data_IF_449215552756
#
_entry.id   IF_449215552756
#
_cell.length_a   1.000
_cell.length_b   1.000
_cell.length_c   1.000
_cell.angle_alpha   90.00
_cell.angle_beta   90.00
_cell.angle_gamma   90.00
#
_symmetry.space_group_name_H-M   'P 1'
#
loop_
_entity.id
_entity.type
_entity.pdbx_description
1 polymer ?
#
# COMPACT_ATOMS: atom_id res chain seq x y z
N UNK A 1 -46.82 -7.86 6.53
CA UNK A 1 -45.36 -7.57 7.70
C UNK A 1 -44.84 -8.85 7.18
N UNK A 2 -44.08 -8.83 6.10
CA UNK A 2 -43.39 -9.87 6.24
C UNK A 2 -41.60 -10.11 6.93
N UNK A 3 -41.45 -10.87 7.68
CA UNK A 3 -40.10 -10.71 8.73
C UNK A 3 -39.39 -11.56 7.72
N UNK A 4 -38.42 -10.85 7.11
CA UNK A 4 -37.26 -11.19 6.06
C UNK A 4 -36.23 -11.73 7.05
N UNK A 5 -35.73 -12.83 6.92
CA UNK A 5 -34.89 -13.48 7.61
C UNK A 5 -33.59 -12.70 7.67
N UNK A 6 -32.63 -12.60 8.72
CA UNK A 6 -31.07 -11.83 8.36
C UNK A 6 -30.61 -12.48 7.18
N UNK A 7 -29.60 -12.15 6.41
CA UNK A 7 -29.03 -12.71 5.52
C UNK A 7 -27.88 -13.18 6.17
N UNK A 8 -27.51 -14.41 5.85
CA UNK A 8 -26.45 -14.98 6.68
C UNK A 8 -25.03 -14.34 6.47
N UNK A 9 -24.46 -14.30 7.45
CA UNK A 9 -23.05 -13.60 7.30
C UNK A 9 -22.32 -13.86 5.80
N UNK A 10 -21.63 -13.29 5.09
CA UNK A 10 -21.19 -13.08 4.10
C UNK A 10 -19.79 -14.31 4.75
N UNK A 11 -19.71 -15.64 4.31
CA UNK A 11 -18.46 -15.91 4.74
C UNK A 11 -16.97 -15.51 3.55
N UNK A 12 -16.49 -15.00 4.47
CA UNK A 12 -14.97 -14.13 3.70
C UNK A 12 -14.53 -15.40 4.16
N UNK A 13 -14.09 -16.10 2.73
CA UNK A 13 -13.06 -17.10 2.86
C UNK A 13 -11.36 -16.16 3.44
N UNK A 14 -10.91 -16.53 4.45
CA UNK A 14 -9.56 -16.15 4.75
C UNK A 14 -8.62 -16.09 4.14
N UNK A 15 -7.61 -15.64 3.77
CA UNK A 15 -6.52 -15.33 2.97
C UNK A 15 -6.10 -16.37 2.36
N UNK A 16 -6.60 -17.23 1.36
CA UNK A 16 -5.15 -18.17 0.85
C UNK A 16 -3.72 -18.46 1.66
N UNK A 17 -3.82 -19.20 1.96
CA UNK A 17 -1.86 -18.94 2.59
C UNK A 17 -1.47 -18.74 0.82
N UNK A 18 -0.34 -17.93 0.66
CA UNK A 18 0.40 -17.65 -0.66
C UNK A 18 1.12 -18.51 -0.45
N UNK A 19 0.99 -19.19 -2.05
CA UNK A 19 2.63 -20.55 -2.17
C UNK A 19 3.62 -20.18 -1.75
N UNK A 20 4.32 -20.39 -1.51
CA UNK A 20 6.35 -19.77 -0.69
C UNK A 20 6.69 -19.28 -1.86
N UNK A 21 6.40 -19.98 -3.65
CA UNK A 21 7.01 -19.04 -5.08
C UNK A 21 6.03 -17.27 -4.87
N UNK A 22 5.19 -17.36 -4.55
CA UNK A 22 4.26 -16.06 -4.49
C UNK A 22 4.89 -14.97 -3.46
N UNK A 23 5.31 -15.49 -2.31
CA UNK A 23 5.97 -14.91 -1.51
C UNK A 23 7.26 -14.22 -1.76
N UNK A 24 7.79 -15.20 -2.40
CA UNK A 24 9.10 -15.31 -2.71
C UNK A 24 8.99 -13.89 -3.54
N UNK A 25 8.27 -14.06 -4.88
CA UNK A 25 8.34 -13.06 -5.69
C UNK A 25 8.22 -11.70 -5.15
N UNK A 26 7.23 -11.76 -4.50
CA UNK A 26 6.95 -10.57 -3.58
C UNK A 26 7.97 -9.73 -2.76
N UNK A 27 8.89 -10.33 -2.02
CA UNK A 27 10.01 -10.17 -1.46
C UNK A 27 11.23 -9.47 -2.59
N UNK A 28 10.93 -10.60 -3.52
CA UNK A 28 12.10 -10.08 -4.92
C UNK A 28 11.53 -8.50 -5.18
N UNK A 29 10.64 -7.98 -5.38
CA UNK A 29 10.22 -7.36 -5.75
C UNK A 29 10.01 -5.96 -4.65
N UNK A 30 10.10 -6.22 -3.67
CA UNK A 30 10.51 -5.47 -2.68
C UNK A 30 11.70 -4.60 -2.01
N UNK A 31 12.85 -6.58 -1.79
CA UNK A 31 14.15 -5.61 -1.65
C UNK A 31 15.17 -5.75 -2.68
N UNK A 32 14.71 -6.24 -4.16
CA UNK A 32 16.04 -6.13 -4.78
C UNK A 32 16.25 -5.00 -5.39
N UNK A 33 14.86 -4.17 -5.94
CA UNK A 33 15.04 -2.83 -6.39
C UNK A 33 15.49 -1.56 -5.39
N UNK A 34 15.53 -1.65 -4.21
CA UNK A 34 16.25 -0.80 -3.40
C UNK A 34 17.55 -0.50 -3.21
N UNK A 35 18.08 -2.03 -3.02
CA UNK A 35 19.42 -2.68 -2.86
C UNK A 35 20.34 -2.33 -4.18
N UNK A 36 19.69 -2.67 -5.42
CA UNK A 36 19.89 -2.61 -6.85
C UNK A 36 20.30 -0.72 -6.93
N UNK A 37 19.29 0.05 -6.82
CA UNK A 37 19.86 1.66 -6.31
C UNK A 37 20.74 1.80 -5.61
N UNK A 38 20.81 1.23 -4.34
CA UNK A 38 21.71 1.79 -3.29
C UNK A 38 23.09 1.09 -4.00
N UNK A 39 23.44 -0.04 -4.33
CA UNK A 39 24.48 -0.03 -5.16
C UNK A 39 24.79 0.03 -6.66
N UNK A 40 24.03 0.39 -7.29
CA UNK A 40 24.19 1.92 -8.64
C UNK A 40 24.51 3.11 -8.16
N UNK A 41 24.14 3.54 -7.10
CA UNK A 41 24.37 5.05 -6.40
C UNK A 41 26.00 4.41 -5.76
N UNK A 42 26.16 3.71 -5.28
CA UNK A 42 27.98 3.44 -4.66
C UNK A 42 28.84 3.22 -5.96
N UNK A 43 28.47 2.28 -6.76
CA UNK A 43 29.47 1.96 -7.86
C UNK A 43 29.43 2.83 -9.07
N UNK A 44 28.64 3.82 -9.36
CA UNK A 44 28.46 4.64 -10.23
C UNK A 44 28.36 6.28 -9.98
N UNK A 45 28.47 6.47 -8.75
CA UNK A 45 28.30 7.74 -7.93
C UNK A 45 29.19 8.82 -9.18
N UNK A 46 29.08 10.15 -9.42
CA UNK A 46 29.63 11.15 -9.93
C UNK A 46 30.02 10.42 -11.17
N UNK A 47 30.01 9.34 -12.01
CA UNK A 47 29.91 8.83 -13.17
C UNK A 47 28.71 8.47 -14.47
N UNK A 48 27.37 8.47 -13.65
CA UNK A 48 26.39 7.92 -14.53
C UNK A 48 25.02 8.43 -13.69
N UNK A 49 25.09 9.49 -12.99
CA UNK A 49 23.75 9.95 -12.31
C UNK A 49 24.15 11.32 -12.44
N UNK A 50 23.70 12.03 -13.39
CA UNK A 50 23.52 13.63 -13.85
C UNK A 50 22.20 14.05 -13.12
N UNK A 51 22.32 15.51 -13.22
CA UNK A 51 21.09 16.01 -12.90
C UNK A 51 19.92 15.62 -13.46
N UNK A 52 19.80 15.54 -15.06
CA UNK A 52 18.99 14.42 -15.25
C UNK A 52 17.94 13.94 -14.70
N UNK A 53 19.16 12.74 -14.25
CA UNK A 53 18.69 11.10 -13.30
C UNK A 53 18.06 11.49 -11.82
N UNK A 54 18.55 12.63 -11.55
CA UNK A 54 18.36 13.11 -10.31
C UNK A 54 16.82 13.91 -10.41
N UNK A 55 16.84 15.25 -11.16
CA UNK A 55 14.78 15.62 -11.59
C UNK A 55 14.16 14.42 -11.82
N UNK A 56 14.35 13.18 -12.46
CA UNK A 56 13.57 12.35 -12.67
C UNK A 56 13.06 11.07 -11.34
N UNK A 57 14.47 11.26 -10.65
CA UNK A 57 14.20 10.38 -9.73
C UNK A 57 13.20 11.07 -8.66
N UNK A 58 13.51 12.34 -8.41
CA UNK A 58 12.92 13.50 -7.43
C UNK A 58 11.18 13.64 -8.05
N UNK A 59 11.18 13.79 -9.46
CA UNK A 59 9.80 14.11 -10.04
C UNK A 59 9.20 13.24 -10.29
N UNK A 60 9.24 12.24 -10.07
CA UNK A 60 9.04 10.49 -10.17
C UNK A 60 8.01 10.37 -8.86
N UNK A 61 9.10 10.38 -7.66
CA UNK A 61 9.17 9.97 -6.40
C UNK A 61 7.58 11.31 -6.11
N UNK A 62 6.99 12.45 -6.22
CA UNK A 62 6.44 13.32 -5.78
C UNK A 62 5.67 12.71 -6.40
N UNK A 63 5.55 12.74 -8.13
CA UNK A 63 4.34 12.46 -8.88
C UNK A 63 3.71 11.27 -8.18
N UNK A 64 4.08 10.39 -7.94
CA UNK A 64 3.94 8.24 -7.08
C UNK A 64 3.27 8.97 -5.93
N UNK A 65 4.15 9.62 -5.10
CA UNK A 65 3.93 9.92 -3.52
C UNK A 65 2.25 11.14 -3.94
N UNK A 66 2.08 11.63 -4.59
CA UNK A 66 0.73 12.59 -4.78
C UNK A 66 -0.46 12.10 -5.51
N UNK A 67 0.17 10.47 -5.89
CA UNK A 67 -0.56 9.74 -6.96
C UNK A 67 -1.55 8.96 -5.55
N UNK A 68 -0.54 8.58 -4.57
CA UNK A 68 -1.06 7.79 -3.23
C UNK A 68 -2.05 9.16 -2.29
N UNK A 69 -1.52 10.10 -2.01
CA UNK A 69 -1.79 11.30 -0.73
C UNK A 69 -3.20 11.72 -1.40
N UNK A 70 -3.17 11.96 -2.58
CA UNK A 70 -4.33 13.16 -3.27
C UNK A 70 -5.30 12.06 -4.14
N UNK A 71 -4.61 10.68 -5.01
CA UNK A 71 -5.86 10.57 -5.27
C UNK A 71 -5.85 8.79 -4.52
N UNK A 72 -5.26 7.83 -4.40
CA UNK A 72 -5.64 6.24 -3.50
C UNK A 72 -6.53 7.12 -2.04
N UNK A 73 -5.83 7.87 -1.21
CA UNK A 73 -5.82 8.48 -0.13
C UNK A 73 -7.31 9.65 -0.43
N UNK A 74 -7.13 10.61 -0.51
CA UNK A 74 -7.92 11.56 -0.30
C UNK A 74 -9.15 11.59 -1.26
N UNK A 75 -9.31 11.20 -2.27
CA UNK A 75 -10.27 11.23 -3.26
C UNK A 75 -11.03 9.57 -3.53
N UNK A 76 -9.66 8.51 -3.25
CA UNK A 76 -10.86 7.59 -3.47
C UNK A 76 -11.02 7.02 -2.07
N UNK A 77 -10.23 6.83 -0.99
CA UNK A 77 -10.62 6.64 0.04
C UNK A 77 -11.47 7.12 0.46
N UNK A 78 -11.65 9.00 1.04
CA UNK A 78 -12.01 9.58 1.76
C UNK A 78 -13.12 9.91 1.00
N UNK A 79 -13.36 10.33 -0.29
CA UNK A 79 -14.25 11.13 -1.68
C UNK A 79 -14.02 13.15 -0.65
N UNK A 80 -12.78 13.25 -0.30
CA UNK A 80 -12.68 14.79 -0.31
C UNK A 80 -13.03 15.66 -0.50
N UNK A 81 -13.05 15.41 -2.25
CA UNK A 81 -12.97 16.39 -3.00
C UNK A 81 -13.42 15.77 -4.28
N UNK A 82 -14.82 16.50 -5.06
CA UNK A 82 -14.60 16.24 -6.71
C UNK A 82 -13.64 16.92 -7.73
N UNK A 83 -13.99 15.87 -8.73
CA UNK A 83 -12.36 16.32 -9.73
C UNK A 83 -13.08 15.56 -11.05
N UNK A 84 -12.90 16.46 -12.08
CA UNK A 84 -13.47 16.04 -13.40
C UNK A 84 -12.58 14.85 -14.26
N UNK A 85 -13.33 13.95 -14.94
CA UNK A 85 -12.99 12.60 -15.46
C UNK A 85 -11.52 12.44 -15.58
N UNK A 86 -11.11 13.69 -16.55
CA UNK A 86 -9.46 13.45 -16.68
C UNK A 86 -8.30 13.18 -15.59
N UNK A 87 -8.79 13.97 -14.23
CA UNK A 87 -8.45 14.69 -13.16
C UNK A 87 -8.25 12.91 -12.35
N UNK A 88 -9.64 12.24 -11.99
CA UNK A 88 -9.62 11.14 -11.36
C UNK A 88 -8.67 10.47 -12.08
N UNK A 89 -8.54 9.88 -13.73
CA UNK A 89 -7.70 8.85 -14.54
C UNK A 89 -6.69 9.19 -13.92
N UNK A 90 -5.80 10.27 -14.43
CA UNK A 90 -4.93 10.68 -13.86
C UNK A 90 -4.03 9.98 -12.54
N UNK A 91 -5.02 10.78 -11.09
CA UNK A 91 -4.92 10.10 -9.96
C UNK A 91 -4.67 9.22 -9.76
N UNK A 92 -5.50 8.49 -10.38
CA UNK A 92 -5.41 6.72 -10.23
C UNK A 92 -4.26 6.10 -10.94
N UNK A 93 -3.61 6.65 -12.12
CA UNK A 93 -2.39 6.13 -12.77
C UNK A 93 -1.15 6.29 -12.02
N UNK A 94 -1.07 8.05 -11.65
CA UNK A 94 0.12 8.32 -10.91
C UNK A 94 -0.06 7.27 -9.82
N UNK A 95 -1.57 6.85 -8.94
CA UNK A 95 -1.32 6.45 -7.80
C UNK A 95 -0.83 5.17 -8.17
N UNK A 96 -1.04 4.20 -8.94
CA UNK A 96 -0.54 3.05 -9.32
C UNK A 96 0.98 2.59 -9.52
N UNK A 97 1.37 3.87 -10.21
CA UNK A 97 2.98 4.07 -10.77
C UNK A 97 3.55 3.62 -9.17
N UNK A 98 2.76 3.83 -7.98
CA UNK A 98 3.47 4.03 -6.52
C UNK A 98 3.98 2.14 -6.01
N UNK A 99 3.14 1.65 -7.25
CA UNK A 99 3.00 0.37 -6.65
C UNK A 99 2.75 -0.68 -5.61
N UNK A 100 1.73 0.02 -4.73
CA UNK A 100 1.34 -0.15 -3.38
C UNK A 100 0.14 -1.26 -3.67
N UNK A 101 -0.22 -1.76 -4.33
CA UNK A 101 -0.99 -2.96 -4.87
C UNK A 101 -2.49 -2.04 -5.24
N UNK A 102 -3.39 -2.71 -6.34
CA UNK A 102 -4.68 -2.28 -6.96
C UNK A 102 -5.37 -1.48 -6.35
N UNK A 103 -5.35 -0.48 -6.93
CA UNK A 103 -6.62 0.86 -6.40
C UNK A 103 -7.89 0.18 -5.40
N UNK A 104 -8.16 -0.56 -5.92
CA UNK A 104 -9.66 -1.27 -4.81
C UNK A 104 -8.97 -1.97 -3.80
N UNK A 105 -7.91 -2.91 -3.66
CA UNK A 105 -7.58 -3.45 -2.22
C UNK A 105 -7.06 -2.14 -1.49
N UNK A 106 -6.42 -1.02 -1.82
CA UNK A 106 -5.44 -0.34 -1.56
C UNK A 106 -6.90 0.57 -0.71
N UNK A 107 -7.67 1.31 -1.34
CA UNK A 107 -8.88 1.87 -1.09
C UNK A 107 -9.97 0.90 0.06
N UNK A 108 -9.96 -0.41 -0.02
CA UNK A 108 -10.62 -1.04 0.92
C UNK A 108 -9.97 -1.69 2.06
N UNK A 109 -8.61 -1.75 1.71
CA UNK A 109 -8.43 -1.92 3.48
C UNK A 109 -7.76 -0.46 3.97
N UNK A 110 -7.82 0.47 3.54
CA UNK A 110 -7.72 1.84 4.04
C UNK A 110 -8.55 2.45 4.72
N UNK A 111 -9.93 1.94 4.55
CA UNK A 111 -11.22 2.47 4.79
C UNK A 111 -10.95 1.64 6.11
N UNK A 112 -10.98 0.01 5.91
CA UNK A 112 -10.96 -0.77 6.87
C UNK A 112 -10.18 -0.41 8.22
N UNK A 113 -8.90 -0.08 7.82
CA UNK A 113 -8.13 0.85 8.79
C UNK A 113 -8.62 1.60 10.17
N UNK A 114 -9.40 3.11 8.97
CA UNK A 114 -9.99 3.92 9.66
C UNK A 114 -11.09 3.36 10.52
N UNK A 115 -12.06 2.23 9.89
CA UNK A 115 -13.08 1.86 10.42
C UNK A 115 -13.28 0.70 12.15
N UNK A 116 -11.88 0.43 11.88
CA UNK A 116 -11.24 -0.53 13.04
C UNK A 116 -9.54 -0.13 13.68
N UNK A 117 -9.33 1.04 13.70
CA UNK A 117 -8.04 1.78 13.88
C UNK A 117 -7.25 1.34 15.32
N UNK A 118 -6.24 0.64 15.48
CA UNK A 118 -6.08 0.35 16.63
C UNK A 118 -6.60 -0.70 17.47
N UNK A 119 -7.24 -1.57 16.64
CA UNK A 119 -8.12 -2.77 17.03
C UNK A 119 -7.80 -4.17 16.17
N UNK A 120 -8.37 -5.03 16.75
CA UNK A 120 -7.52 -6.28 15.92
C UNK A 120 -8.24 -6.47 14.51
N UNK A 121 -9.09 -5.26 14.28
CA UNK A 121 -9.93 -5.94 12.42
C UNK A 121 -8.71 -4.73 11.92
N UNK A 122 -8.10 -3.76 12.32
CA UNK A 122 -7.21 -2.76 11.75
C UNK A 122 -6.49 -3.93 10.84
N UNK A 123 -6.19 -4.35 9.43
CA UNK A 123 -5.10 -5.21 8.87
C UNK A 123 -3.56 -4.41 9.31
N UNK A 124 -3.26 -3.12 9.71
CA UNK A 124 -1.71 -2.84 9.87
C UNK A 124 -2.21 -1.78 11.32
N UNK A 125 -2.81 -2.83 12.29
CA UNK A 125 -2.73 -1.47 13.38
C UNK A 125 -1.33 -2.19 14.57
N UNK A 126 -1.15 -0.77 15.21
CA UNK A 126 -0.11 -0.78 15.49
C UNK A 126 0.05 -1.87 17.07
N UNK A 127 -1.02 -2.17 17.61
CA UNK A 127 -0.69 -3.55 18.26
C UNK A 127 -1.35 -5.10 17.54
N UNK A 128 -0.35 -5.58 17.27
CA UNK A 128 -0.25 -6.82 17.31
C UNK A 128 -1.03 -8.01 18.40
N UNK A 129 -1.95 -8.64 17.66
CA UNK A 129 -2.79 -9.56 18.65
C UNK A 129 -1.57 -10.77 19.20
N UNK A 130 -2.06 -10.76 20.87
CA UNK A 130 -1.38 -11.87 21.65
C UNK A 130 0.14 -11.75 22.18
N UNK A 131 0.95 -10.14 21.27
CA UNK A 131 1.91 -10.12 22.20
C UNK A 131 2.08 -8.25 22.40
N UNK A 132 3.31 -8.05 23.21
CA UNK A 132 2.94 -6.52 23.63
C UNK A 132 4.59 -6.06 23.77
N UNK A 133 5.79 -7.13 22.99
CA UNK A 133 6.93 -6.30 22.29
C UNK A 133 6.39 -5.08 21.20
N UNK A 134 7.15 -3.99 21.49
CA UNK A 134 7.20 -2.83 20.38
C UNK A 134 7.88 -2.96 19.72
N UNK A 135 8.67 -4.19 19.28
CA UNK A 135 8.89 -4.53 18.06
C UNK A 135 8.39 -5.32 17.21
N UNK A 136 7.65 -6.21 17.81
CA UNK A 136 6.51 -6.72 17.17
C UNK A 136 5.44 -5.80 16.67
N UNK A 137 4.81 -4.95 17.43
CA UNK A 137 3.98 -3.84 16.87
C UNK A 137 4.94 -3.16 15.76
N UNK A 138 5.55 -2.50 15.89
CA UNK A 138 6.71 -1.74 15.07
C UNK A 138 6.50 -2.75 13.68
N UNK A 139 6.62 -4.03 13.41
CA UNK A 139 7.39 -4.80 12.44
C UNK A 139 6.23 -4.97 11.60
N UNK A 140 4.74 -5.51 12.52
CA UNK A 140 3.80 -5.88 11.90
C UNK A 140 3.27 -4.56 11.46
N UNK A 141 2.94 -3.73 12.03
CA UNK A 141 2.47 -2.33 11.04
C UNK A 141 3.09 -1.93 10.33
N UNK A 142 4.15 -1.76 10.25
CA UNK A 142 5.28 -1.38 8.87
C UNK A 142 5.26 -2.12 7.83
N UNK A 143 5.33 -3.67 8.11
CA UNK A 143 5.59 -4.72 7.00
C UNK A 143 4.69 -6.06 7.01
N UNK A 144 4.81 -6.42 8.17
CA UNK A 144 4.14 -7.61 8.75
C UNK A 144 2.75 -8.06 8.15
N UNK A 145 1.85 -7.13 8.42
CA UNK A 145 0.79 -7.15 7.89
C UNK A 145 0.34 -7.18 6.07
N UNK A 146 1.34 -7.16 5.36
CA UNK A 146 1.24 -7.34 4.25
C UNK A 146 1.08 -9.01 4.00
N UNK A 147 1.41 -9.85 5.11
CA UNK A 147 1.77 -11.43 4.91
C UNK A 147 0.45 -12.25 5.12
N UNK A 148 -0.21 -11.56 6.09
CA UNK A 148 -1.22 -12.50 6.12
C UNK A 148 -2.56 -12.15 5.43
#
# INVERSE_FOLDING_TARGET
>A
MTTGSPAAPLEVKTASSRKPFVLMTLLMGIIIPPLALIAGMILAWNSFFGPLDMILFFGMYLVSGFGITIGFHRYFSHKSFDAPKPVVFMLGVMGSMAMQGPIFWWVSTHRLHHAHSDHEKDPHSPHAPGEHSFLVHFWHSHIGWLFR
#
